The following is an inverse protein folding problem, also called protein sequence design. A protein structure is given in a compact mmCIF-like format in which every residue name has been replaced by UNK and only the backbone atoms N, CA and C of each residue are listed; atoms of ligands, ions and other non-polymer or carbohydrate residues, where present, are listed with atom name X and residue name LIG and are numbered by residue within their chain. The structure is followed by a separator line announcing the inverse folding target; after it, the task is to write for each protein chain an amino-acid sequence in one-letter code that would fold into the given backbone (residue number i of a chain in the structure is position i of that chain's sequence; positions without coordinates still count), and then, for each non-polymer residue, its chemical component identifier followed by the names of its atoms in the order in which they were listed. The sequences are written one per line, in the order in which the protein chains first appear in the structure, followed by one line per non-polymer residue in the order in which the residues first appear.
data_IF_930814439398
#
_entry.id   IF_930814439398
#
_cell.length_a   1.000
_cell.length_b   1.000
_cell.length_c   1.000
_cell.angle_alpha   90.00
_cell.angle_beta   90.00
_cell.angle_gamma   90.00
#
_symmetry.space_group_name_H-M   'P 1'
#
loop_
_entity.id
_entity.type
_entity.pdbx_description
1 polymer ?
#
# COMPACT_ATOMS: atom_id res chain seq x y z
N UNK A 1 35.91 62.75 44.32
CA UNK A 1 36.74 61.84 43.73
C UNK A 1 35.91 61.08 43.08
N UNK A 2 34.68 60.99 41.84
CA UNK A 2 33.35 60.40 41.23
C UNK A 2 34.07 59.55 40.19
N UNK A 3 34.10 58.24 40.33
CA UNK A 3 34.44 57.07 39.57
C UNK A 3 32.66 56.79 38.92
N UNK A 4 32.72 57.25 37.57
CA UNK A 4 31.45 57.18 36.91
C UNK A 4 31.60 55.36 36.33
N UNK A 5 31.00 54.35 36.74
CA UNK A 5 30.83 52.81 36.47
C UNK A 5 29.64 52.64 34.90
N UNK A 6 30.33 52.51 33.72
CA UNK A 6 30.08 52.24 32.64
C UNK A 6 29.53 51.10 32.40
N UNK A 7 28.55 50.75 32.58
CA UNK A 7 28.21 49.37 32.29
C UNK A 7 27.60 49.59 30.76
N UNK A 8 28.73 48.42 30.30
CA UNK A 8 28.89 47.71 28.73
C UNK A 8 27.69 46.61 28.88
N UNK A 9 26.24 46.67 28.25
CA UNK A 9 25.27 45.53 28.42
C UNK A 9 25.21 45.13 26.22
N UNK A 10 26.37 44.11 26.88
CA UNK A 10 26.89 43.18 25.70
C UNK A 10 25.36 42.31 25.25
N UNK A 11 24.18 42.93 24.17
CA UNK A 11 22.71 42.30 23.68
C UNK A 11 23.58 41.18 23.06
N UNK A 12 23.56 39.78 23.69
CA UNK A 12 23.65 38.35 23.11
C UNK A 12 22.55 38.67 22.04
N UNK A 13 22.68 38.48 20.73
CA UNK A 13 21.76 38.34 19.89
C UNK A 13 22.23 36.87 19.13
N UNK A 14 20.76 35.72 20.32
CA UNK A 14 20.90 34.56 19.54
C UNK A 14 20.13 34.60 18.66
N UNK A 15 20.65 34.34 17.28
CA UNK A 15 20.40 33.94 16.58
C UNK A 15 20.01 32.31 16.60
N UNK A 16 18.55 32.14 16.77
CA UNK A 16 17.42 30.78 16.38
C UNK A 16 17.73 30.17 15.06
N UNK A 17 18.96 29.37 15.10
CA UNK A 17 19.55 28.95 13.58
C UNK A 17 17.50 27.78 14.06
N UNK A 18 16.29 28.42 13.29
CA UNK A 18 15.34 27.25 12.82
C UNK A 18 16.21 26.07 12.26
N UNK A 19 16.44 24.48 13.01
CA UNK A 19 16.78 23.50 12.53
C UNK A 19 15.49 22.90 11.20
N UNK A 20 15.33 23.41 10.71
CA UNK A 20 14.05 22.69 9.35
C UNK A 20 14.99 20.85 9.42
N UNK A 21 13.67 20.09 10.61
CA UNK A 21 14.17 19.15 10.03
C UNK A 21 14.53 18.34 8.94
N UNK A 22 15.43 17.47 8.40
CA UNK A 22 16.26 17.07 7.18
C UNK A 22 15.09 16.52 6.50
N UNK A 23 14.80 16.61 5.51
CA UNK A 23 13.74 16.04 4.67
C UNK A 23 14.23 14.72 4.34
N UNK A 24 13.30 13.62 4.36
CA UNK A 24 13.29 12.13 4.79
C UNK A 24 14.35 11.96 3.44
N UNK A 25 14.58 12.38 2.00
CA UNK A 25 15.46 11.88 0.80
C UNK A 25 17.15 12.51 1.31
N UNK A 26 17.22 13.47 1.97
CA UNK A 26 18.39 13.39 2.96
C UNK A 26 18.89 12.16 3.47
N UNK A 27 18.02 11.64 4.53
CA UNK A 27 18.40 11.05 5.28
C UNK A 27 18.56 9.51 4.26
N UNK A 28 17.65 9.33 3.53
CA UNK A 28 18.05 8.03 2.66
C UNK A 28 18.80 7.90 1.36
N UNK A 29 19.36 9.18 1.16
CA UNK A 29 20.53 9.35 -0.01
C UNK A 29 21.69 9.20 1.24
N UNK A 30 21.85 10.19 1.95
CA UNK A 30 22.88 9.73 3.53
C UNK A 30 23.41 7.99 3.61
N UNK A 31 22.12 7.35 3.48
CA UNK A 31 22.04 5.84 4.07
C UNK A 31 22.28 5.52 3.25
N UNK A 32 22.53 5.60 1.66
CA UNK A 32 22.37 4.32 0.67
C UNK A 32 21.38 3.41 0.39
N UNK A 33 20.18 3.94 0.94
CA UNK A 33 18.74 2.56 0.70
C UNK A 33 17.64 2.92 1.34
N UNK A 34 16.67 2.57 0.53
CA UNK A 34 15.42 2.65 0.88
C UNK A 34 14.69 1.86 1.44
N UNK A 35 14.69 2.30 2.60
CA UNK A 35 13.68 0.92 3.66
C UNK A 35 12.11 0.92 3.62
N UNK A 36 12.01 -0.17 2.73
CA UNK A 36 10.90 -0.74 2.11
C UNK A 36 9.88 -1.72 2.99
N UNK A 37 8.74 -1.26 3.59
CA UNK A 37 8.12 -2.49 4.29
C UNK A 37 6.93 -2.66 3.31
N UNK A 38 6.16 -4.53 3.83
CA UNK A 38 5.38 -5.08 2.60
C UNK A 38 5.12 -6.23 3.66
N UNK A 39 4.09 -7.06 3.27
CA UNK A 39 3.64 -7.90 3.79
C UNK A 39 4.56 -9.33 3.32
N UNK A 40 4.78 -9.82 2.35
CA UNK A 40 5.59 -10.88 2.33
C UNK A 40 4.63 -12.13 2.11
N UNK A 41 3.32 -11.48 1.97
CA UNK A 41 2.48 -12.72 1.85
C UNK A 41 1.12 -12.61 0.97
N UNK A 42 1.23 -11.33 0.33
CA UNK A 42 0.17 -11.02 -0.17
C UNK A 42 0.70 -11.20 -1.53
N UNK A 43 0.28 -11.79 -2.59
CA UNK A 43 0.74 -12.68 -3.74
C UNK A 43 -0.10 -12.01 -5.06
N UNK A 44 0.13 -11.38 -6.30
CA UNK A 44 1.23 -11.44 -6.93
C UNK A 44 1.98 -9.86 -6.48
N UNK A 45 1.18 -9.27 -5.93
CA UNK A 45 1.92 -8.06 -5.31
C UNK A 45 3.64 -8.10 -4.60
N UNK A 46 3.10 -8.85 -3.16
CA UNK A 46 4.50 -9.11 -2.86
C UNK A 46 4.30 -10.79 -1.80
N UNK A 47 5.67 -11.17 -2.03
CA UNK A 47 4.96 -12.86 -0.91
C UNK A 47 6.46 -13.24 -1.25
N UNK A 48 6.63 -14.33 -0.28
CA UNK A 48 7.59 -15.32 -0.09
C UNK A 48 7.65 -16.07 -1.44
N UNK A 49 8.42 -16.70 -2.57
CA UNK A 49 8.79 -17.60 -3.79
C UNK A 49 9.91 -18.46 -3.08
N UNK A 50 10.32 -19.67 -2.62
CA UNK A 50 11.63 -20.19 -2.29
C UNK A 50 12.45 -19.81 -1.07
N UNK A 51 11.46 -19.23 -0.07
CA UNK A 51 12.07 -18.10 0.83
C UNK A 51 12.63 -16.77 0.54
N UNK A 52 12.46 -16.64 -0.76
CA UNK A 52 12.87 -14.76 -1.34
C UNK A 52 11.62 -14.25 -1.19
N UNK A 53 11.83 -12.53 -1.61
CA UNK A 53 10.72 -11.92 -1.52
C UNK A 53 10.48 -11.74 -2.91
N UNK A 54 9.43 -12.03 -3.69
CA UNK A 54 8.95 -12.09 -5.43
C UNK A 54 7.65 -11.19 -4.98
N UNK A 55 7.31 -10.85 -6.33
CA UNK A 55 6.28 -9.99 -6.54
C UNK A 55 6.42 -8.45 -7.18
N UNK A 56 5.20 -8.35 -7.88
CA UNK A 56 5.46 -6.56 -8.24
C UNK A 56 5.98 -5.73 -7.68
N UNK A 57 5.27 -5.68 -6.62
CA UNK A 57 6.17 -4.32 -5.52
C UNK A 57 7.45 -4.57 -5.38
N UNK A 58 8.06 -5.73 -5.09
CA UNK A 58 9.40 -6.17 -4.72
C UNK A 58 10.24 -5.69 -6.23
N UNK A 59 9.61 -5.85 -7.50
CA UNK A 59 10.06 -5.41 -8.90
C UNK A 59 10.14 -4.00 -8.80
N UNK A 60 8.90 -3.21 -8.24
CA UNK A 60 8.97 -1.97 -8.32
C UNK A 60 9.71 -1.17 -7.23
N UNK A 61 9.74 -1.42 -6.20
CA UNK A 61 10.72 -0.92 -4.92
C UNK A 61 12.01 -1.18 -5.34
N UNK A 62 12.74 -2.24 -5.91
CA UNK A 62 13.89 -2.26 -6.49
C UNK A 62 14.13 -0.93 -7.71
N UNK A 63 13.18 -1.09 -8.82
CA UNK A 63 13.74 -0.40 -9.65
C UNK A 63 13.33 1.30 -9.50
N UNK A 64 12.33 1.45 -8.36
CA UNK A 64 12.34 2.82 -7.85
C UNK A 64 13.49 3.45 -6.53
N UNK A 65 14.11 2.29 -6.14
CA UNK A 65 15.47 3.12 -5.18
C UNK A 65 16.35 3.23 -6.32
N UNK A 66 16.03 2.47 -7.12
CA UNK A 66 17.94 2.21 -8.26
C UNK A 66 17.64 3.78 -9.36
N UNK A 67 16.35 3.77 -9.63
CA UNK A 67 15.79 5.81 -9.91
C UNK A 67 16.00 6.81 -9.28
N UNK A 68 16.16 6.46 -7.57
CA UNK A 68 16.54 6.92 -6.95
C UNK A 68 18.05 7.20 -6.09
N UNK A 69 18.94 6.49 -6.94
CA UNK A 69 20.29 5.83 -6.67
C UNK A 69 20.74 5.66 -5.30
N UNK A 70 19.67 4.55 -5.12
CA UNK A 70 20.09 4.07 -3.76
C UNK A 70 19.48 2.39 -3.86
N UNK A 71 19.93 1.56 -2.83
CA UNK A 71 19.53 0.38 -3.09
C UNK A 71 18.19 0.04 -1.89
N UNK A 72 16.99 -1.32 -1.99
CA UNK A 72 15.17 -1.39 -1.89
C UNK A 72 16.15 -2.27 -0.33
N UNK A 73 16.00 -1.90 0.68
CA UNK A 73 16.11 -2.89 2.13
C UNK A 73 14.52 -3.22 2.45
N UNK A 74 14.31 -4.58 2.63
CA UNK A 74 13.12 -4.73 2.48
C UNK A 74 12.57 -5.23 4.12
N UNK A 75 11.78 -4.80 4.74
CA UNK A 75 11.08 -5.77 6.02
C UNK A 75 9.77 -6.01 5.69
N UNK A 76 9.32 -7.07 6.51
CA UNK A 76 8.00 -7.42 6.15
C UNK A 76 7.23 -7.65 7.63
N UNK A 77 6.00 -6.72 7.42
CA UNK A 77 5.43 -7.15 8.97
C UNK A 77 3.62 -7.48 8.50
N UNK A 78 2.91 -7.70 9.22
CA UNK A 78 1.61 -7.80 9.19
C UNK A 78 0.76 -6.57 8.96
N UNK A 79 -0.19 -6.70 7.81
CA UNK A 79 -1.09 -5.67 7.29
C UNK A 79 -1.22 -4.54 8.49
N UNK A 80 -2.00 -5.18 9.71
CA UNK A 80 -2.78 -4.56 10.79
C UNK A 80 -1.51 -3.71 11.18
N UNK A 81 -0.11 -3.88 11.19
CA UNK A 81 0.82 -3.06 11.64
C UNK A 81 1.15 -2.37 11.01
N UNK A 82 1.38 -2.25 10.02
CA UNK A 82 2.42 -1.77 8.83
C UNK A 82 2.14 -0.37 8.87
N UNK A 83 1.40 0.50 9.11
CA UNK A 83 1.36 1.56 8.63
C UNK A 83 1.66 2.40 10.48
N UNK A 84 1.37 2.01 11.52
CA UNK A 84 1.77 2.01 12.78
C UNK A 84 3.38 1.92 12.87
N UNK A 85 3.75 1.12 12.18
CA UNK A 85 5.37 0.61 12.00
C UNK A 85 6.05 2.61 11.21
N UNK A 86 5.27 2.35 9.56
CA UNK A 86 5.46 3.65 9.42
C UNK A 86 5.47 4.80 10.22
N UNK A 87 4.52 5.14 10.85
CA UNK A 87 4.17 6.34 11.77
C UNK A 87 5.23 6.53 12.82
N UNK A 88 5.76 4.79 12.90
CA UNK A 88 7.17 4.96 14.08
C UNK A 88 8.20 5.38 13.43
N UNK A 89 8.30 5.33 12.30
CA UNK A 89 9.76 5.81 11.47
C UNK A 89 10.58 4.43 11.56
N UNK A 90 10.00 3.34 11.27
CA UNK A 90 10.72 1.62 11.25
C UNK A 90 11.34 1.64 9.64
N UNK A 91 10.39 2.24 8.99
CA UNK A 91 10.37 2.28 7.57
C UNK A 91 10.29 3.85 7.10
N UNK A 92 11.44 3.86 5.94
CA UNK A 92 10.74 4.95 5.15
C UNK A 92 9.27 5.16 3.92
N UNK A 93 9.29 4.07 3.86
CA UNK A 93 7.93 4.05 2.87
C UNK A 93 7.32 2.73 2.76
N UNK A 94 5.83 2.69 3.03
CA UNK A 94 5.23 1.17 2.39
C UNK A 94 4.65 1.01 1.23
N UNK A 95 5.22 0.12 0.31
CA UNK A 95 4.79 -0.34 -0.85
C UNK A 95 3.89 -1.71 -0.63
N UNK A 96 2.76 -1.78 -0.76
CA UNK A 96 1.31 -2.66 -0.19
C UNK A 96 0.32 -2.75 -0.46
N UNK A 97 0.00 -2.22 -1.96
CA UNK A 97 -1.54 -1.78 -2.35
C UNK A 97 -2.02 -0.92 -1.38
N UNK A 98 -1.06 -0.14 -0.77
CA UNK A 98 -2.26 1.32 -0.05
C UNK A 98 -2.78 1.94 -0.61
N UNK A 99 -4.30 2.01 -0.23
CA UNK A 99 -5.02 2.07 -0.77
C UNK A 99 -4.91 3.95 -0.74
N UNK A 100 -5.51 5.19 -1.05
CA UNK A 100 -5.12 6.03 -0.97
C UNK A 100 -6.25 7.10 -1.40
N UNK A 101 -6.74 6.67 0.57
CA UNK A 101 -8.33 7.42 1.66
C UNK A 101 -7.97 8.84 1.78
N UNK A 102 -9.07 9.43 2.04
CA UNK A 102 -9.01 10.84 3.06
C UNK A 102 -8.39 10.59 4.27
N UNK A 103 -8.73 9.78 5.10
CA UNK A 103 -8.41 9.44 5.86
C UNK A 103 -7.04 8.90 6.32
N UNK A 104 -6.32 8.35 5.62
CA UNK A 104 -4.86 7.22 5.29
C UNK A 104 -4.12 9.23 5.00
N UNK A 105 -4.76 9.68 4.72
CA UNK A 105 -4.07 11.07 4.16
C UNK A 105 -4.01 12.13 5.05
N UNK A 106 -4.78 12.01 6.40
CA UNK A 106 -4.68 12.78 7.17
C UNK A 106 -3.15 12.62 8.05
N UNK A 107 -2.51 11.20 7.95
CA UNK A 107 -1.35 10.87 8.81
C UNK A 107 0.02 10.71 7.51
N UNK A 108 -0.28 10.25 6.55
CA UNK A 108 0.37 10.14 5.70
C UNK A 108 0.52 11.29 4.17
N UNK A 109 1.58 11.19 3.62
CA UNK A 109 1.78 11.65 2.12
C UNK A 109 1.98 10.12 1.81
N UNK A 110 1.24 10.72 0.17
CA UNK A 110 1.36 9.40 -1.08
C UNK A 110 2.33 9.70 -2.12
N UNK A 111 2.96 8.99 -3.23
CA UNK A 111 3.18 8.91 -3.93
C UNK A 111 1.87 9.14 -5.67
N UNK A 112 2.25 9.69 -6.53
CA UNK A 112 1.40 9.37 -7.69
C UNK A 112 0.40 7.81 -7.35
N UNK A 113 -0.42 7.68 -7.80
CA UNK A 113 -0.97 6.10 -8.17
C UNK A 113 0.09 5.39 -9.27
N UNK A 114 0.40 4.22 -8.33
CA UNK A 114 0.87 3.58 -8.84
C UNK A 114 0.50 2.01 -9.50
N UNK A 115 -0.90 1.75 -9.00
CA UNK A 115 -1.92 1.00 -9.30
C UNK A 115 -3.43 1.41 -9.08
N UNK A 116 -4.58 1.22 -10.44
CA UNK A 116 -5.88 1.09 -10.93
C UNK A 116 -6.43 0.63 -10.70
N UNK A 117 -7.33 -0.27 -9.84
CA UNK A 117 -8.11 -1.43 -9.59
C UNK A 117 -9.30 -1.14 -9.17
N UNK A 118 -10.44 -1.54 -9.03
CA UNK A 118 -11.64 -2.01 -8.13
C UNK A 118 -11.86 -2.91 -6.86
N UNK A 119 -12.22 -2.59 -5.96
CA UNK A 119 -12.54 -3.71 -5.25
C UNK A 119 -13.51 -4.98 -5.77
N UNK A 120 -13.14 -6.24 -5.71
CA UNK A 120 -13.71 -7.34 -6.24
C UNK A 120 -13.86 -8.59 -5.36
N UNK A 121 -15.58 -9.43 -5.24
CA UNK A 121 -15.65 -10.24 -4.95
C UNK A 121 -14.72 -11.76 -5.04
N UNK A 122 -14.74 -12.24 -4.51
CA UNK A 122 -14.04 -13.93 -4.45
C UNK A 122 -15.62 -14.87 -3.77
N UNK A 123 -15.98 -15.51 -4.92
CA UNK A 123 -16.56 -16.50 -4.42
C UNK A 123 -16.17 -18.14 -4.68
N UNK A 124 -16.75 -19.21 -3.95
CA UNK A 124 -16.35 -20.43 -3.91
C UNK A 124 -17.12 -20.92 -5.80
N UNK A 125 -16.32 -21.51 -6.66
CA UNK A 125 -16.61 -22.36 -7.49
C UNK A 125 -17.82 -22.43 -8.08
N UNK A 126 -18.35 -23.36 -7.12
CA UNK A 126 -19.79 -23.82 -6.76
C UNK A 126 -20.52 -23.29 -6.38
N UNK A 127 -20.68 -21.93 -6.43
CA UNK A 127 -21.67 -20.79 -5.92
C UNK A 127 -22.55 -20.47 -7.04
N UNK A 128 -23.50 -20.49 -6.61
CA UNK A 128 -25.15 -20.18 -7.50
C UNK A 128 -25.43 -18.98 -7.19
N UNK A 129 -25.43 -18.32 -6.03
CA UNK A 129 -26.11 -17.30 -5.53
C UNK A 129 -25.58 -16.28 -6.47
N UNK A 130 -26.16 -14.91 -7.00
CA UNK A 130 -25.98 -13.92 -7.30
C UNK A 130 -25.39 -13.31 -6.49
N UNK A 131 -24.23 -12.98 -6.41
CA UNK A 131 -23.81 -11.45 -5.69
C UNK A 131 -23.53 -9.85 -6.56
N UNK A 132 -23.96 -9.46 -7.17
CA UNK A 132 -23.95 -8.28 -7.73
C UNK A 132 -23.58 -7.26 -6.84
N UNK A 133 -23.49 -6.64 -5.95
CA UNK A 133 -23.26 -5.76 -4.73
C UNK A 133 -23.09 -6.19 -3.42
N UNK A 134 -22.54 -5.10 -2.84
CA UNK A 134 -22.34 -5.59 -1.16
C UNK A 134 -23.44 -5.56 -0.18
N UNK A 135 -24.55 -5.00 -0.99
CA UNK A 135 -26.21 -5.34 -0.04
C UNK A 135 -26.74 -6.39 -0.38
N UNK A 136 -26.05 -7.56 -1.27
CA UNK A 136 -26.18 -8.71 -1.46
C UNK A 136 -25.74 -9.71 -0.32
N UNK A 137 -25.13 -9.23 0.25
CA UNK A 137 -24.30 -9.82 1.48
C UNK A 137 -24.95 -9.53 2.81
N UNK A 138 -25.65 -8.98 2.92
CA UNK A 138 -26.82 -9.11 4.23
C UNK A 138 -26.68 -10.54 4.69
N UNK A 139 -26.53 -10.70 6.04
CA UNK A 139 -26.83 -12.06 6.09
C UNK A 139 -25.76 -12.56 6.26
N UNK A 140 -24.79 -12.29 5.18
CA UNK A 140 -24.01 -13.50 4.69
C UNK A 140 -22.70 -12.67 5.62
N UNK A 141 -21.66 -14.15 5.80
CA UNK A 141 -20.34 -13.93 5.59
C UNK A 141 -19.76 -13.44 5.07
N UNK A 142 -18.78 -12.38 5.07
CA UNK A 142 -18.08 -11.42 4.06
C UNK A 142 -16.44 -11.97 5.08
N UNK A 143 -15.34 -12.69 4.41
CA UNK A 143 -13.93 -12.25 4.92
C UNK A 143 -13.34 -11.44 4.08
N UNK A 144 -12.50 -10.88 4.99
CA UNK A 144 -11.59 -9.63 4.20
C UNK A 144 -10.31 -8.92 5.33
N UNK A 145 -9.40 -8.80 5.00
CA UNK A 145 -7.82 -8.52 6.25
C UNK A 145 -8.31 -7.32 6.66
N UNK A 146 -7.77 -7.24 8.26
CA UNK A 146 -8.15 -6.39 9.02
C UNK A 146 -7.71 -5.34 8.91
N UNK A 147 -8.53 -3.73 9.24
CA UNK A 147 -8.00 -2.94 9.03
C UNK A 147 -8.16 -2.19 7.44
N UNK A 148 -8.32 -3.39 6.21
CA UNK A 148 -8.23 -2.66 4.97
C UNK A 148 -9.39 -1.56 4.76
N UNK A 149 -9.01 -0.71 3.61
CA UNK A 149 -10.13 0.01 3.30
C UNK A 149 -11.57 -0.34 3.17
N UNK A 150 -11.49 -1.98 2.26
CA UNK A 150 -12.47 -2.76 2.33
C UNK A 150 -13.23 -2.83 3.56
N UNK A 151 -13.08 -3.15 4.36
CA UNK A 151 -13.54 -3.13 5.93
C UNK A 151 -14.31 -2.26 6.12
N UNK A 152 -13.98 -1.10 6.22
CA UNK A 152 -15.04 0.11 6.11
C UNK A 152 -15.78 0.28 4.58
N UNK A 153 -15.58 0.02 3.88
CA UNK A 153 -16.48 0.07 2.51
C UNK A 153 -18.14 -1.09 3.05
N UNK A 154 -17.77 -1.89 3.67
CA UNK A 154 -18.74 -3.16 3.63
C UNK A 154 -19.06 -3.21 5.16
N UNK A 155 -18.59 -2.21 6.26
CA UNK A 155 -19.24 -1.73 7.34
C UNK A 155 -20.77 -1.21 7.32
N UNK A 156 -20.22 0.21 6.10
CA UNK A 156 -20.77 1.34 5.54
C UNK A 156 -22.32 0.74 5.11
N UNK A 157 -22.40 -0.36 4.19
CA UNK A 157 -23.56 -0.81 4.28
C UNK A 157 -24.79 -1.57 5.15
N UNK A 158 -23.58 -1.93 6.44
CA UNK A 158 -24.44 -2.35 7.62
C UNK A 158 -25.21 -3.89 6.73
N UNK A 159 -25.30 -4.37 7.82
CA UNK A 159 -25.80 -5.87 8.51
C UNK A 159 -25.35 -7.12 7.77
N UNK A 160 -23.74 -6.93 7.26
CA UNK A 160 -22.91 -7.88 6.62
C UNK A 160 -22.21 -8.45 7.98
N UNK A 161 -22.01 -9.82 8.15
CA UNK A 161 -21.59 -10.30 9.15
C UNK A 161 -19.80 -10.60 8.39
N UNK A 162 -19.10 -9.44 8.80
CA UNK A 162 -17.84 -8.92 8.77
C UNK A 162 -16.55 -9.77 9.61
N UNK A 163 -16.26 -10.84 8.67
CA UNK A 163 -15.31 -11.95 9.29
C UNK A 163 -13.11 -11.47 8.95
N UNK A 164 -13.09 -10.93 9.84
CA UNK A 164 -11.74 -10.30 9.58
C UNK A 164 -10.45 -11.14 9.61
N UNK A 165 -9.49 -11.02 9.23
CA UNK A 165 -8.70 -11.87 8.64
C UNK A 165 -7.17 -11.27 9.36
N UNK A 166 -5.92 -11.88 9.61
CA UNK A 166 -4.53 -11.52 9.25
C UNK A 166 -3.99 -11.04 7.84
N UNK A 167 -4.71 -11.99 6.93
CA UNK A 167 -4.01 -11.82 5.19
C UNK A 167 -4.77 -12.36 4.47
N UNK A 168 -4.74 -12.19 3.50
CA UNK A 168 -5.48 -13.14 2.25
C UNK A 168 -5.69 -14.33 2.23
N UNK A 169 -4.20 -15.19 2.72
CA UNK A 169 -4.71 -16.49 2.60
C UNK A 169 -5.68 -17.70 3.82
N UNK A 170 -5.65 -16.65 4.62
CA UNK A 170 -6.51 -17.34 5.70
C UNK A 170 -7.95 -17.62 5.64
N UNK A 171 -8.19 -16.08 4.85
CA UNK A 171 -9.81 -15.74 4.30
C UNK A 171 -10.12 -16.51 2.98
N UNK A 172 -9.10 -16.35 1.88
CA UNK A 172 -9.28 -17.50 0.88
C UNK A 172 -9.66 -19.08 1.30
N UNK A 173 -8.83 -19.58 1.93
CA UNK A 173 -8.66 -21.02 2.68
C UNK A 173 -10.08 -20.71 3.20
N UNK A 174 -10.65 -20.08 4.70
CA UNK A 174 -12.06 -20.02 4.98
C UNK A 174 -13.11 -20.20 3.90
N UNK A 175 -12.73 -19.60 2.69
CA UNK A 175 -13.70 -19.03 1.34
C UNK A 175 -13.76 -20.88 0.54
N UNK A 176 -12.58 -21.10 0.87
CA UNK A 176 -12.66 -22.61 -0.41
C UNK A 176 -13.57 -23.76 0.88
N UNK A 177 -13.41 -23.61 2.38
CA UNK A 177 -13.92 -24.22 3.01
C UNK A 177 -15.58 -24.28 3.04
N UNK A 178 -16.18 -23.15 2.70
CA UNK A 178 -17.44 -22.75 2.96
C UNK A 178 -17.75 -21.78 4.28
N UNK A 179 -16.87 -22.03 5.02
CA UNK A 179 -16.63 -21.04 6.61
C UNK A 179 -17.30 -19.91 6.39
N UNK A 180 -17.13 -18.83 5.14
CA UNK A 180 -17.58 -17.89 4.85
C UNK A 180 -18.42 -17.96 3.60
N UNK A 181 -19.35 -16.88 3.19
CA UNK A 181 -19.81 -16.60 2.06
C UNK A 181 -19.12 -16.51 0.65
N UNK A 182 -18.40 -15.04 1.11
CA UNK A 182 -17.35 -14.32 0.07
C UNK A 182 -16.37 -13.86 0.70
N UNK A 183 -15.30 -13.40 -0.14
CA UNK A 183 -14.33 -12.69 0.20
C UNK A 183 -14.56 -11.43 -0.28
N UNK A 184 -13.64 -10.27 0.14
CA UNK A 184 -13.44 -8.73 -0.67
C UNK A 184 -12.10 -8.90 -0.72
N UNK A 185 -11.28 -8.23 -1.76
CA UNK A 185 -10.42 -7.89 -2.37
C UNK A 185 -9.96 -6.79 -3.32
N UNK A 186 -8.92 -6.34 -3.70
CA UNK A 186 -8.42 -6.04 -4.93
C UNK A 186 -8.52 -6.59 -6.19
N UNK A 187 -8.97 -6.12 -7.10
CA UNK A 187 -9.39 -7.15 -8.71
C UNK A 187 -8.26 -7.62 -9.16
N UNK A 188 -7.27 -7.01 -8.83
CA UNK A 188 -5.58 -7.53 -8.87
C UNK A 188 -5.22 -8.74 -8.84
N UNK A 189 -5.88 -9.36 -7.54
CA UNK A 189 -5.40 -10.33 -7.20
C UNK A 189 -6.28 -11.63 -7.40
N UNK A 190 -7.06 -11.48 -8.40
CA UNK A 190 -7.87 -12.77 -8.47
C UNK A 190 -7.50 -13.68 -9.52
N UNK A 191 -6.64 -12.87 -11.10
CA UNK A 191 -6.35 -13.88 -11.87
C UNK A 191 -4.92 -14.91 -11.47
N UNK A 192 -4.32 -14.29 -9.78
CA UNK A 192 -3.58 -14.92 -9.77
C UNK A 192 -4.23 -16.26 -8.73
N UNK A 193 -5.68 -15.90 -8.23
CA UNK A 193 -5.94 -16.99 -6.98
C UNK A 193 -6.35 -17.97 -8.17
N UNK A 194 -6.89 -17.90 -9.02
CA UNK A 194 -7.83 -18.62 -10.46
C UNK A 194 -6.47 -19.67 -10.69
N UNK A 195 -5.53 -18.91 -11.47
CA UNK A 195 -4.37 -19.40 -12.21
C UNK A 195 -3.57 -20.24 -11.43
N UNK A 196 -3.38 -20.03 -10.01
CA UNK A 196 -1.67 -20.54 -9.08
C UNK A 196 -2.38 -21.36 -7.84
N UNK A 197 -3.82 -20.52 -7.41
CA UNK A 197 -3.72 -21.24 -5.53
C UNK A 197 -4.27 -22.95 -5.77
N UNK A 198 -4.70 -23.47 -7.33
CA UNK A 198 -5.49 -24.19 -6.85
C UNK A 198 -6.76 -24.45 -5.97
N UNK A 199 -7.42 -23.71 -5.40
CA UNK A 199 -8.54 -23.33 -4.48
C UNK A 199 -9.30 -23.24 -5.83
N UNK A 200 -11.17 -24.20 -5.17
CA UNK A 200 -11.74 -24.11 -5.88
C UNK A 200 -12.74 -22.33 -5.81
N UNK A 201 -12.28 -21.40 -6.47
CA UNK A 201 -12.87 -19.85 -6.39
C UNK A 201 -12.53 -19.50 -7.51
N UNK A 202 -13.38 -18.28 -7.58
CA UNK A 202 -13.71 -17.70 -8.98
C UNK A 202 -13.95 -16.34 -8.65
N UNK A 203 -13.99 -15.54 -9.63
CA UNK A 203 -14.44 -14.17 -9.57
C UNK A 203 -15.83 -13.96 -9.15
N UNK A 204 -16.10 -13.00 -8.39
CA UNK A 204 -16.84 -12.65 -8.14
C UNK A 204 -17.58 -11.28 -8.70
N UNK A 205 -18.46 -10.20 -8.27
CA UNK A 205 -18.50 -8.92 -8.94
C UNK A 205 -17.69 -8.17 -8.50
N UNK A 206 -17.24 -7.04 -9.28
CA UNK A 206 -16.78 -5.82 -8.99
C UNK A 206 -17.86 -4.71 -8.11
N UNK A 207 -17.39 -4.33 -6.78
CA UNK A 207 -18.66 -3.97 -6.09
C UNK A 207 -18.02 -2.37 -5.38
N UNK A 208 -17.30 -1.64 -5.84
CA UNK A 208 -16.98 -0.48 -5.66
C UNK A 208 -16.53 0.29 -6.86
N UNK A 209 -15.94 1.93 -6.46
CA UNK A 209 -15.81 2.54 -7.12
C UNK A 209 -13.96 2.16 -7.66
N UNK A 210 -13.53 2.78 -8.78
CA UNK A 210 -11.96 2.78 -8.64
C UNK A 210 -10.98 3.02 -7.63
N UNK A 211 -10.15 2.14 -7.05
CA UNK A 211 -9.44 2.65 -6.07
C UNK A 211 -7.85 2.92 -6.52
N UNK A 212 -7.45 3.72 -6.18
CA UNK A 212 -5.62 4.15 -6.34
C UNK A 212 -4.96 4.03 -4.91
N UNK A 213 -3.82 3.19 -5.26
CA UNK A 213 -2.93 2.79 -4.77
C UNK A 213 -1.71 3.38 -4.90
N UNK A 214 -1.13 4.13 -3.79
CA UNK A 214 0.38 4.65 -3.95
C UNK A 214 0.77 4.33 -2.63
N UNK A 215 2.26 4.28 -2.84
CA UNK A 215 3.60 4.94 -1.74
C UNK A 215 2.68 5.30 -0.63
N UNK A 216 3.03 4.79 0.27
CA UNK A 216 3.00 5.20 1.43
C UNK A 216 4.33 6.05 2.58
N UNK A 217 4.20 7.10 2.93
CA UNK A 217 5.48 7.97 3.69
C UNK A 217 4.75 8.60 4.74
N UNK A 218 5.99 9.15 5.86
CA UNK A 218 5.13 10.17 6.66
C UNK A 218 5.37 11.52 6.00
N UNK A 219 3.89 12.29 6.76
CA UNK A 219 4.42 13.49 6.01
C UNK A 219 5.16 14.63 6.52
N UNK A 220 4.91 15.56 5.57
CA UNK A 220 6.07 17.08 5.87
C UNK A 220 7.17 16.66 4.64
N UNK A 221 7.30 15.69 4.24
CA UNK A 221 8.80 15.31 3.31
C UNK A 221 8.35 15.61 1.53
N UNK A 222 8.17 17.08 1.40
CA UNK A 222 8.14 17.45 0.04
C UNK A 222 9.34 17.20 -1.12
N UNK A 223 10.62 16.94 -0.91
CA UNK A 223 11.29 16.73 -1.64
C UNK A 223 11.71 15.12 -1.73
N UNK A 224 11.32 14.14 -0.84
CA UNK A 224 10.82 13.00 -0.95
C UNK A 224 9.98 12.70 -1.95
N UNK A 225 8.89 12.95 -1.64
CA UNK A 225 7.42 12.98 -2.12
C UNK A 225 8.27 13.15 -4.08
N UNK A 226 8.76 14.79 -4.34
CA UNK A 226 9.12 14.69 -5.51
C UNK A 226 10.44 13.63 -5.87
N UNK A 227 10.97 13.41 -5.51
CA UNK A 227 11.93 12.09 -5.13
C UNK A 227 11.08 10.80 -6.37
N UNK A 228 10.10 10.27 -5.50
CA UNK A 228 9.48 9.12 -5.60
C UNK A 228 8.49 9.41 -6.53
N UNK A 229 7.72 10.49 -7.10
CA UNK A 229 6.63 10.86 -8.29
C UNK A 229 7.78 10.71 -9.19
N UNK A 230 8.91 11.26 -9.57
CA UNK A 230 9.82 11.75 -10.81
C UNK A 230 10.40 9.65 -10.83
N UNK A 231 10.78 9.22 -10.02
CA UNK A 231 11.04 8.03 -10.00
C UNK A 231 9.74 7.18 -10.61
N UNK A 232 9.13 7.18 -10.15
CA UNK A 232 7.60 6.93 -10.98
C UNK A 232 7.38 7.04 -12.74
N UNK A 233 7.77 8.29 -12.52
CA UNK A 233 7.44 9.09 -13.75
C UNK A 233 8.32 8.24 -14.60
N UNK A 234 10.13 8.38 -14.38
CA UNK A 234 10.78 7.84 -15.39
C UNK A 234 10.57 6.30 -15.67
N UNK A 235 10.14 5.42 -14.43
CA UNK A 235 9.55 3.85 -14.92
C UNK A 235 8.71 3.73 -15.73
N UNK A 236 7.64 4.67 -16.07
CA UNK A 236 6.46 4.54 -16.66
C UNK A 236 6.90 5.27 -18.25
N UNK A 237 7.77 6.19 -18.16
CA UNK A 237 8.08 6.97 -19.24
C UNK A 237 9.34 5.66 -19.97
N UNK A 238 10.29 5.53 -19.57
CA UNK A 238 10.82 4.47 -20.02
C UNK A 238 10.43 2.77 -20.63
N UNK A 239 9.09 2.91 -20.19
CA UNK A 239 8.40 1.63 -20.35
C UNK A 239 9.19 0.47 -19.51
N UNK A 240 9.93 0.48 -18.18
CA UNK A 240 10.02 -0.72 -17.20
C UNK A 240 8.43 -0.63 -16.24
N UNK A 241 7.94 0.21 -16.40
CA UNK A 241 6.78 0.16 -15.48
C UNK A 241 6.03 -0.86 -16.11
N UNK A 242 5.52 -1.02 -17.30
CA UNK A 242 5.08 -1.49 -17.95
C UNK A 242 4.79 -2.99 -18.39
N UNK A 243 6.16 -3.37 -18.71
CA UNK A 243 7.01 -4.24 -18.81
C UNK A 243 6.66 -4.91 -17.20
N UNK A 244 7.20 -4.32 -16.03
CA UNK A 244 6.93 -4.98 -14.63
C UNK A 244 5.14 -5.26 -15.10
N UNK A 245 4.28 -4.30 -14.88
CA UNK A 245 3.32 -4.76 -14.96
C UNK A 245 2.64 -5.87 -15.60
N UNK A 246 2.80 -5.96 -16.66
CA UNK A 246 2.19 -6.90 -17.93
C UNK A 246 2.76 -8.32 -17.52
N UNK A 247 3.74 -8.47 -16.93
CA UNK A 247 4.69 -9.74 -16.78
C UNK A 247 3.29 -10.54 -15.53
N UNK A 248 2.92 -9.68 -13.98
CA UNK A 248 2.35 -9.68 -13.10
C UNK A 248 0.47 -10.07 -13.47
N UNK A 249 0.24 -8.82 -14.45
CA UNK A 249 -1.16 -8.89 -14.47
C UNK A 249 -1.73 -8.52 -15.54
N UNK A 250 -0.76 -8.90 -17.02
CA UNK A 250 -1.38 -9.39 -18.25
C UNK A 250 -1.63 -7.61 -18.92
N UNK A 251 -1.47 -6.36 -17.75
CA UNK A 251 -1.98 -5.41 -18.73
C UNK A 251 -1.20 -4.14 -17.66
N UNK A 252 -0.93 -2.99 -18.29
CA UNK A 252 -0.93 -1.66 -17.44
C UNK A 252 -1.40 -1.31 -16.50
N UNK A 253 -0.93 -1.75 -14.94
CA UNK A 253 -1.89 -1.29 -13.34
C UNK A 253 -2.66 -0.52 -13.62
N UNK A 254 -1.29 1.46 -13.52
CA UNK A 254 -1.20 2.67 -14.01
C UNK A 254 -2.63 3.52 -14.76
N UNK A 255 -3.31 2.56 -15.22
CA UNK A 255 -4.36 2.56 -15.86
C UNK A 255 -5.29 1.84 -15.77
N UNK A 256 -6.61 2.71 -15.30
CA UNK A 256 -7.85 1.98 -15.45
C UNK A 256 -8.02 0.97 -16.06
N UNK A 257 -8.62 -0.33 -16.01
CA UNK A 257 -9.18 -1.54 -16.42
C UNK A 257 -9.85 -1.02 -17.43
N UNK A 258 -10.23 -1.65 -18.75
CA UNK A 258 -11.09 -1.29 -19.81
C UNK A 258 -12.18 -1.43 -19.91
N UNK A 259 -13.20 -1.12 -19.33
CA UNK A 259 -14.52 -1.78 -19.60
C UNK A 259 -14.89 -2.68 -20.43
N UNK A 260 -15.33 -3.62 -19.96
CA UNK A 260 -16.03 -5.21 -20.95
C UNK A 260 -16.83 -4.91 -21.44
#
# INVERSE_FOLDING_TARGET
MNIRRTLVSTLLLSLALSATAADLLDTVKQRGTLKVALEGTYPPFNYKENGQLAGFEVELSNALAQKMGVKADFSTSEWSAILAGLQAGKYDVVINQVGITDKRKETFDFSTPYTISSPQLIIRQDEKREFKTLADLKGKKLGLGQGTNFSEVAKAVGGIDIRTYPGSPEYLQDLALGRIDAALNDSLLIPYIVKKTKLPLKPGAPVGELEKSGIAFVKGNPQFKAAIDKALADLQADGSFAKMSNKWFDRDVSKPPVAK
#
